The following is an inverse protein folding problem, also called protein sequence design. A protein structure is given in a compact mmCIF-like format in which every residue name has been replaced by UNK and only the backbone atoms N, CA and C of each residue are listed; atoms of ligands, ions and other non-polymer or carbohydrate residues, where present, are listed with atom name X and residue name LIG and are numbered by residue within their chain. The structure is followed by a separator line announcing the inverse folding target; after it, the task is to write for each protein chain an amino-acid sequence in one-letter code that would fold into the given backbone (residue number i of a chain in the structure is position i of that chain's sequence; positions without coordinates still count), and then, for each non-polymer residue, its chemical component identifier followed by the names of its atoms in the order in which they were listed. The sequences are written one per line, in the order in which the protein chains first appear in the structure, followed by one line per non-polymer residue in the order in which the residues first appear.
data_IF_097354454983
#
_entry.id   IF_097354454983
#
_cell.length_a   1.000
_cell.length_b   1.000
_cell.length_c   1.000
_cell.angle_alpha   90.00
_cell.angle_beta   90.00
_cell.angle_gamma   90.00
#
_symmetry.space_group_name_H-M   'P 1'
#
loop_
_entity.id
_entity.type
_entity.pdbx_description
1 polymer ?
#
# COMPACT_ATOMS: atom_id res chain seq x y z
N UNK A 1 -10.04 -1.22 3.17
CA UNK A 1 -10.76 -0.32 2.37
C UNK A 1 -11.70 -1.23 2.14
N UNK A 2 -13.45 -1.02 1.75
CA UNK A 2 -14.16 -2.13 1.25
C UNK A 2 -14.02 -1.65 -0.36
N UNK A 3 -14.35 -3.13 -1.24
CA UNK A 3 -14.20 -2.84 -2.45
C UNK A 3 -15.09 -2.40 -3.39
N UNK A 4 -16.46 -2.23 -2.38
CA UNK A 4 -17.31 -1.53 -3.00
C UNK A 4 -17.45 -0.03 -2.91
N UNK A 5 -16.36 0.77 -2.49
CA UNK A 5 -16.04 2.00 -2.02
C UNK A 5 -15.51 2.61 -3.20
N UNK A 6 -14.35 1.66 -4.00
CA UNK A 6 -13.52 1.59 -5.52
C UNK A 6 -14.48 1.89 -6.64
N UNK A 7 -15.59 0.26 -6.45
CA UNK A 7 -16.50 0.94 -7.33
C UNK A 7 -17.59 2.17 -7.66
N UNK A 8 -17.90 2.40 -6.44
CA UNK A 8 -18.57 3.63 -6.50
C UNK A 8 -18.07 5.09 -6.34
N UNK A 9 -16.58 4.95 -6.45
CA UNK A 9 -15.87 6.54 -6.37
C UNK A 9 -15.20 6.60 -8.13
N UNK A 10 -15.46 5.10 -8.74
CA UNK A 10 -15.08 4.82 -10.52
C UNK A 10 -16.38 5.24 -11.25
N UNK A 11 -17.58 5.23 -10.40
CA UNK A 11 -18.78 5.61 -11.10
C UNK A 11 -18.64 7.27 -11.09
N UNK A 12 -18.78 7.33 -9.67
CA UNK A 12 -18.82 8.90 -9.52
C UNK A 12 -17.54 9.52 -10.04
N UNK A 13 -16.50 9.37 -10.75
CA UNK A 13 -15.60 9.38 -11.42
C UNK A 13 -15.51 9.82 -12.60
N UNK A 14 -16.26 8.49 -13.48
CA UNK A 14 -17.29 8.27 -14.81
C UNK A 14 -18.52 9.55 -15.01
N UNK A 15 -19.28 10.08 -13.84
CA UNK A 15 -19.94 11.01 -13.79
C UNK A 15 -19.77 12.28 -13.99
N UNK A 16 -18.47 12.60 -13.59
CA UNK A 16 -18.00 13.64 -13.19
C UNK A 16 -16.99 13.98 -14.81
N UNK A 17 -17.18 13.00 -15.80
CA UNK A 17 -16.04 13.05 -17.10
C UNK A 17 -14.74 12.88 -16.41
N UNK A 18 -14.14 12.96 -15.08
CA UNK A 18 -12.71 13.17 -15.15
C UNK A 18 -12.12 11.81 -15.58
N UNK A 19 -11.89 11.86 -16.77
CA UNK A 19 -11.45 10.24 -17.10
C UNK A 19 -10.04 9.97 -16.37
N UNK A 20 -8.59 10.83 -15.88
CA UNK A 20 -7.56 10.42 -15.48
C UNK A 20 -8.09 9.47 -14.12
N UNK A 21 -9.09 9.77 -13.22
CA UNK A 21 -9.40 9.35 -12.14
C UNK A 21 -10.29 8.14 -12.04
N UNK A 22 -11.10 8.21 -13.61
CA UNK A 22 -11.46 6.91 -13.43
C UNK A 22 -11.17 6.09 -13.78
N UNK A 23 -10.20 6.16 -15.01
CA UNK A 23 -8.89 4.96 -15.49
C UNK A 23 -7.97 4.61 -14.21
N UNK A 24 -7.09 5.81 -13.65
CA UNK A 24 -6.45 4.95 -12.14
C UNK A 24 -7.30 4.27 -11.13
N UNK A 25 -8.64 4.68 -11.07
CA UNK A 25 -9.57 3.56 -10.06
C UNK A 25 -9.85 2.60 -10.61
N UNK A 26 -10.18 2.86 -12.19
CA UNK A 26 -10.30 1.16 -12.88
C UNK A 26 -9.71 0.60 -13.17
N UNK A 27 -8.41 0.82 -13.18
CA UNK A 27 -6.77 -0.05 -12.99
C UNK A 27 -6.61 -0.71 -11.90
N UNK A 28 -7.11 0.30 -10.39
CA UNK A 28 -6.83 -0.67 -9.56
C UNK A 28 -8.10 -1.60 -9.03
N UNK A 29 -9.51 -1.45 -9.41
CA UNK A 29 -10.36 -2.40 -8.94
C UNK A 29 -10.67 -3.58 -10.04
N UNK A 30 -9.36 -3.51 -11.40
CA UNK A 30 -8.97 -4.57 -12.29
C UNK A 30 -8.25 -5.53 -11.52
N UNK A 31 -7.29 -5.17 -10.94
CA UNK A 31 -6.10 -5.36 -10.20
C UNK A 31 -6.33 -6.25 -8.92
N UNK A 32 -7.50 -5.28 -7.95
CA UNK A 32 -8.50 -6.16 -6.89
C UNK A 32 -8.96 -7.57 -7.21
N UNK A 33 -9.83 -7.40 -8.80
CA UNK A 33 -10.36 -8.58 -8.91
C UNK A 33 -9.79 -9.60 -9.71
N UNK A 34 -8.28 -9.34 -9.74
CA UNK A 34 -7.70 -9.87 -10.53
C UNK A 34 -6.87 -11.03 -9.15
N UNK A 35 -6.41 -10.15 -7.92
CA UNK A 35 -5.83 -10.74 -7.05
C UNK A 35 -7.12 -12.12 -6.32
N UNK A 36 -8.26 -11.44 -6.78
CA UNK A 36 -9.18 -12.48 -5.56
C UNK A 36 -9.54 -13.48 -6.67
N UNK A 37 -9.46 -13.47 -8.23
CA UNK A 37 -9.29 -15.03 -8.63
C UNK A 37 -8.45 -15.51 -8.70
N UNK A 38 -7.29 -14.93 -8.42
CA UNK A 38 -6.02 -15.87 -8.17
C UNK A 38 -5.70 -16.30 -6.58
N UNK A 39 -6.75 -15.78 -5.56
CA UNK A 39 -6.74 -16.05 -4.63
C UNK A 39 -7.75 -17.03 -3.97
N UNK A 40 -8.57 -17.33 -5.07
CA UNK A 40 -10.08 -17.88 -5.15
C UNK A 40 -11.17 -17.56 -4.29
N UNK A 41 -11.22 -16.27 -4.15
CA UNK A 41 -11.91 -15.46 -3.34
C UNK A 41 -12.75 -14.50 -3.66
N UNK A 42 -12.78 -14.53 -5.55
CA UNK A 42 -13.41 -13.49 -5.95
C UNK A 42 -14.89 -13.38 -5.81
N UNK A 43 -15.65 -14.46 -5.01
CA UNK A 43 -17.45 -13.50 -4.97
C UNK A 43 -17.54 -13.25 -3.51
N UNK A 44 -16.10 -12.70 -2.59
CA UNK A 44 -16.23 -12.54 -1.23
C UNK A 44 -14.92 -12.08 -1.14
N UNK A 45 -14.54 -10.81 -1.67
CA UNK A 45 -13.21 -10.04 -1.75
C UNK A 45 -12.87 -9.60 -0.42
N UNK A 46 -12.26 -10.06 0.75
CA UNK A 46 -12.10 -9.42 1.95
C UNK A 46 -10.94 -8.28 1.79
N UNK A 47 -11.25 -6.95 2.90
CA UNK A 47 -10.91 -5.69 2.78
C UNK A 47 -9.59 -5.93 3.30
N UNK A 48 -9.02 -6.26 3.93
CA UNK A 48 -7.39 -7.36 3.65
C UNK A 48 -6.49 -7.45 2.14
N UNK A 49 -7.68 -7.67 1.36
CA UNK A 49 -7.01 -8.15 -0.30
C UNK A 49 -6.83 -7.25 -0.94
N UNK A 50 -8.25 -5.68 -1.07
CA UNK A 50 -7.97 -4.64 -1.30
C UNK A 50 -7.02 -4.16 -0.84
N UNK A 51 -6.87 -4.09 0.37
CA UNK A 51 -5.81 -3.06 1.08
C UNK A 51 -4.46 -3.48 0.28
N UNK A 52 -4.27 -5.00 0.49
CA UNK A 52 -2.95 -5.36 0.08
C UNK A 52 -2.45 -5.06 -1.61
N UNK A 53 -4.01 -4.85 -2.40
CA UNK A 53 -3.52 -4.57 -3.41
C UNK A 53 -3.26 -2.97 -3.85
N UNK A 54 -3.77 -2.10 -3.45
CA UNK A 54 -3.52 -0.97 -3.37
C UNK A 54 -2.23 -0.64 -3.01
N UNK A 55 -1.61 -1.37 -1.86
CA UNK A 55 -0.38 -0.95 -1.66
C UNK A 55 0.65 -1.21 -2.68
N UNK A 56 0.23 -2.37 -3.30
CA UNK A 56 1.21 -3.23 -4.61
C UNK A 56 0.90 -2.11 -5.75
N UNK A 57 -0.23 -1.47 -5.83
CA UNK A 57 -0.32 -0.58 -7.52
C UNK A 57 0.48 0.61 -6.58
N UNK A 58 0.09 1.39 -5.39
CA UNK A 58 0.91 2.19 -4.97
C UNK A 58 2.36 2.52 -5.01
N UNK A 59 2.90 0.91 -4.70
CA UNK A 59 4.10 0.78 -5.21
C UNK A 59 4.60 1.00 -6.22
N UNK A 60 4.10 0.23 -6.97
CA UNK A 60 4.01 -0.12 -8.99
C UNK A 60 3.84 1.43 -9.10
N UNK A 61 3.36 2.63 -8.81
CA UNK A 61 3.12 3.90 -9.46
C UNK A 61 4.14 4.64 -8.93
N UNK A 62 4.94 4.51 -7.62
CA UNK A 62 5.91 4.96 -7.26
C UNK A 62 6.98 4.57 -7.92
N UNK A 63 7.02 3.49 -8.50
CA UNK A 63 8.62 2.82 -9.06
C UNK A 63 8.59 3.36 -10.42
N UNK A 64 7.49 3.18 -11.19
CA UNK A 64 6.95 4.51 -12.44
C UNK A 64 7.43 5.51 -12.41
N UNK A 65 6.83 6.43 -11.30
CA UNK A 65 7.77 7.65 -11.21
C UNK A 65 9.03 7.76 -10.92
N UNK A 66 9.50 7.24 -10.08
CA UNK A 66 11.05 7.26 -10.48
C UNK A 66 12.48 6.82 -11.44
N UNK A 67 11.45 5.79 -11.97
CA UNK A 67 12.13 5.25 -13.54
C UNK A 67 11.82 6.52 -14.38
N UNK A 68 11.02 7.48 -14.43
CA UNK A 68 10.24 8.19 -15.56
C UNK A 68 11.97 9.15 -15.96
N UNK A 69 12.04 8.82 -17.32
CA UNK A 69 12.92 9.98 -17.96
C UNK A 69 12.87 11.21 -17.19
N UNK A 70 13.79 11.91 -17.08
CA UNK A 70 13.64 13.83 -16.16
C UNK A 70 13.00 14.47 -17.32
N UNK A 71 13.05 14.55 -18.38
CA UNK A 71 12.62 14.78 -19.91
C UNK A 71 11.39 15.16 -20.38
N UNK A 72 10.85 13.65 -20.19
CA UNK A 72 9.10 13.49 -20.07
C UNK A 72 8.35 13.65 -18.41
N UNK A 73 8.34 15.16 -19.14
CA UNK A 73 7.50 15.40 -17.62
C UNK A 73 5.60 15.39 -18.09
N UNK A 74 5.15 15.15 -19.09
CA UNK A 74 4.10 14.86 -19.43
C UNK A 74 3.80 13.54 -18.76
N UNK A 75 4.34 12.77 -18.98
CA UNK A 75 3.91 10.90 -18.63
C UNK A 75 4.70 10.92 -16.54
N UNK A 76 5.50 11.97 -16.30
CA UNK A 76 5.93 12.48 -14.94
C UNK A 76 4.36 12.55 -14.43
N UNK A 77 3.56 13.75 -14.91
CA UNK A 77 2.56 14.74 -14.39
C UNK A 77 1.38 13.33 -14.58
N UNK A 78 1.29 12.51 -15.35
CA UNK A 78 0.19 11.37 -15.28
C UNK A 78 0.32 9.86 -13.95
N UNK A 79 1.72 9.77 -14.12
CA UNK A 79 2.64 9.23 -13.00
C UNK A 79 1.96 9.94 -11.82
N UNK A 80 2.08 10.52 -11.65
CA UNK A 80 1.90 11.38 -10.44
C UNK A 80 0.55 11.75 -10.31
N UNK A 81 -0.56 12.28 -10.69
CA UNK A 81 -1.64 11.85 -10.89
C UNK A 81 -1.96 10.63 -10.49
N UNK A 82 -1.46 9.43 -10.90
CA UNK A 82 -2.19 8.58 -10.59
C UNK A 82 -1.65 7.90 -9.42
N UNK A 83 -0.51 7.95 -9.17
CA UNK A 83 0.14 8.09 -7.54
C UNK A 83 -0.89 8.72 -6.13
N UNK A 84 -1.10 9.70 -6.22
CA UNK A 84 -1.83 10.67 -5.87
C UNK A 84 -3.28 9.98 -5.68
N UNK A 85 -3.89 9.53 -7.02
CA UNK A 85 -5.38 9.00 -6.83
C UNK A 85 -5.06 7.54 -5.87
N UNK A 86 -4.25 6.82 -6.25
CA UNK A 86 -3.99 5.33 -5.69
C UNK A 86 -4.02 5.68 -4.27
N UNK A 87 -2.88 6.82 -3.49
CA UNK A 87 -2.89 7.34 -2.48
C UNK A 87 -3.80 7.47 -1.61
N UNK A 88 -4.76 8.20 -2.21
CA UNK A 88 -6.32 8.31 -1.35
C UNK A 88 -6.75 7.62 -0.79
N UNK A 89 -6.66 5.93 -1.54
CA UNK A 89 -7.24 5.06 -1.22
C UNK A 89 -6.50 3.79 -0.16
N UNK A 90 -5.08 4.54 -0.33
CA UNK A 90 -4.02 3.62 0.38
C UNK A 90 -4.59 3.54 2.55
N UNK A 91 -4.28 2.80 2.88
CA UNK A 91 -4.04 2.68 4.22
C UNK A 91 -3.18 3.74 4.72
N UNK A 92 -3.27 4.49 5.57
CA UNK A 92 -2.04 5.29 6.27
C UNK A 92 -1.29 4.65 6.76
N UNK A 93 0.27 4.64 5.87
CA UNK A 93 1.03 3.71 6.75
C UNK A 93 1.58 4.99 7.39
N UNK A 94 2.79 4.17 8.30
CA UNK A 94 3.56 4.73 9.28
C UNK A 94 4.40 4.72 8.04
N UNK A 95 5.33 6.34 8.89
CA UNK A 95 6.34 6.42 8.37
C UNK A 95 7.06 5.94 8.97
N UNK A 96 8.56 5.75 8.86
CA UNK A 96 10.06 5.04 9.18
C UNK A 96 10.03 5.42 10.58
N UNK A 97 9.86 6.58 10.97
CA UNK A 97 10.32 7.06 12.34
C UNK A 97 9.19 6.83 13.19
N UNK A 98 7.89 6.77 12.90
CA UNK A 98 6.43 6.21 13.44
C UNK A 98 6.88 4.74 13.80
N UNK A 99 7.09 3.88 12.50
CA UNK A 99 7.99 2.36 13.13
C UNK A 99 8.40 2.58 13.61
N UNK A 100 9.41 3.22 13.84
CA UNK A 100 10.99 3.28 14.74
C UNK A 100 10.34 3.42 16.20
N UNK A 101 9.34 4.45 16.60
CA UNK A 101 8.72 4.93 17.72
C UNK A 101 7.91 3.60 18.21
N UNK A 102 7.10 3.19 17.41
CA UNK A 102 6.16 2.19 17.67
C UNK A 102 6.65 0.84 18.62
N UNK A 103 8.23 0.39 17.70
CA UNK A 103 8.42 -0.62 17.95
C UNK A 103 9.46 -0.54 19.11
N UNK A 104 10.03 0.61 19.47
CA UNK A 104 10.38 1.11 21.02
C UNK A 104 9.76 0.97 21.94
N UNK A 105 8.69 2.11 21.43
CA UNK A 105 7.50 1.87 22.95
C UNK A 105 6.62 0.56 23.23
N UNK A 106 6.13 -0.20 22.02
CA UNK A 106 5.48 -1.67 22.23
C UNK A 106 6.08 -2.65 22.18
N UNK A 107 7.60 -3.06 21.59
CA UNK A 107 7.73 -4.05 21.70
C UNK A 107 9.32 -4.06 22.16
N UNK A 108 10.17 -3.37 23.49
CA UNK A 108 11.21 -2.75 23.42
C UNK A 108 11.91 -4.18 24.29
N UNK A 109 10.86 -5.24 24.65
CA UNK A 109 11.29 -6.34 25.92
C UNK A 109 11.87 -7.60 24.28
N UNK A 110 11.33 -7.41 23.23
CA UNK A 110 11.23 -8.45 21.98
C UNK A 110 12.03 -7.88 21.70
N UNK A 111 12.26 -6.63 21.37
CA UNK A 111 13.70 -5.99 20.51
C UNK A 111 15.27 -6.26 21.32
N UNK A 112 14.92 -6.33 22.85
CA UNK A 112 16.42 -6.63 23.26
C UNK A 112 16.79 -7.86 23.44
N UNK A 113 15.55 -8.80 22.77
CA UNK A 113 16.40 -10.08 22.26
C UNK A 113 17.26 -10.37 20.89
N UNK A 114 17.10 -9.39 20.57
CA UNK A 114 17.77 -9.25 19.17
C UNK A 114 16.90 -10.48 17.98
N UNK A 115 16.51 -11.48 18.40
CA UNK A 115 15.92 -12.22 17.69
C UNK A 115 15.08 -11.93 16.44
N UNK A 116 15.80 -11.38 15.10
CA UNK A 116 14.75 -10.83 14.37
C UNK A 116 13.52 -12.04 13.81
N UNK A 117 14.04 -13.41 14.31
CA UNK A 117 12.40 -13.99 13.93
C UNK A 117 11.49 -13.98 14.58
N UNK A 118 11.98 -13.98 15.85
CA UNK A 118 10.86 -13.42 17.08
C UNK A 118 10.31 -12.36 17.12
N UNK A 119 11.32 -11.47 16.81
CA UNK A 119 10.19 -9.95 16.69
C UNK A 119 9.80 -9.85 15.65
N UNK A 120 9.91 -10.44 14.37
CA UNK A 120 9.11 -10.17 13.22
C UNK A 120 7.76 -11.04 13.54
N UNK A 121 8.12 -11.99 14.17
CA UNK A 121 6.22 -12.53 14.29
C UNK A 121 5.94 -12.29 15.72
N UNK A 122 6.13 -11.27 16.20
CA UNK A 122 5.25 -10.36 17.01
C UNK A 122 5.08 -9.36 16.47
N UNK A 123 5.69 -8.54 15.50
CA UNK A 123 5.64 -7.06 15.12
C UNK A 123 4.95 -7.45 13.81
N UNK A 124 4.81 -8.04 12.98
CA UNK A 124 3.88 -8.38 11.61
C UNK A 124 2.69 -8.09 11.86
N UNK A 125 2.26 -8.58 12.62
CA UNK A 125 0.75 -8.86 12.78
C UNK A 125 0.21 -7.52 13.60
N UNK A 126 1.06 -6.87 14.15
CA UNK A 126 0.53 -5.47 14.90
C UNK A 126 0.59 -4.33 13.87
N UNK A 127 1.68 -4.40 12.97
CA UNK A 127 1.85 -3.47 11.94
C UNK A 127 0.74 -3.83 10.48
N UNK A 128 0.47 -4.88 10.41
CA UNK A 128 0.19 -5.58 9.86
C UNK A 128 -1.20 -4.58 8.97
N UNK A 129 -0.52 -3.85 7.54
CA UNK A 129 -1.42 -2.68 6.78
C UNK A 129 -1.79 -1.33 7.82
N UNK A 130 -0.23 -1.13 8.23
CA UNK A 130 -0.22 0.05 9.06
C UNK A 130 1.13 0.55 8.79
N UNK A 131 1.66 -0.44 8.14
CA UNK A 131 3.76 -0.37 7.76
C UNK A 131 3.85 -1.09 6.78
N UNK A 132 5.12 -0.65 5.92
CA UNK A 132 5.62 -1.87 4.87
C UNK A 132 6.82 -2.67 5.02
N UNK A 133 6.25 -4.04 5.24
CA UNK A 133 7.03 -5.05 5.42
C UNK A 133 8.51 -4.85 5.18
N UNK A 134 9.07 -4.66 3.71
CA UNK A 134 10.06 -4.06 4.12
C UNK A 134 10.48 -2.92 4.72
N UNK A 135 9.94 -2.03 5.02
CA UNK A 135 10.13 -1.00 6.30
C UNK A 135 10.48 -1.56 7.34
N UNK A 136 9.63 -2.17 7.91
CA UNK A 136 9.43 -2.84 9.08
C UNK A 136 11.21 -3.87 9.40
N UNK A 137 11.18 -4.88 8.47
CA UNK A 137 12.29 -5.66 8.53
C UNK A 137 13.54 -5.08 8.46
N UNK A 138 13.57 -3.60 7.73
CA UNK A 138 15.15 -3.18 7.85
C UNK A 138 14.95 -2.31 9.03
N UNK A 139 14.03 -1.49 9.81
CA UNK A 139 14.13 -0.79 10.85
C UNK A 139 14.44 -1.74 11.86
N UNK A 140 13.61 -3.25 12.26
CA UNK A 140 14.53 -3.67 12.86
C UNK A 140 16.08 -4.75 12.48
N UNK A 141 16.05 -4.97 11.66
CA UNK A 141 17.22 -5.27 11.12
C UNK A 141 18.46 -4.10 11.55
N UNK A 142 18.18 -2.83 11.97
CA UNK A 142 18.58 -1.31 11.98
C UNK A 142 18.74 -1.56 13.67
N UNK A 143 17.87 -1.59 14.37
CA UNK A 143 17.45 -1.73 16.03
C UNK A 143 18.21 -3.03 16.40
N UNK A 144 18.72 -4.29 15.57
CA UNK A 144 19.03 -5.37 16.42
C UNK A 144 20.68 -5.22 15.98
N UNK A 145 20.98 -4.24 15.32
CA UNK A 145 22.77 -4.35 15.45
C UNK A 145 23.17 -4.08 17.13
#
# INVERSE_FOLDING_TARGET
MQFETLQKDMVAAMKARDKARKDAISSLVSDVKKAAIDAGTRDNIADDLVDQVILKSLKTAKEQLDTCPAERTDLKEEYQFRYDVIKEYAPVMMSEDEIRAFLQANFAEVLASKNKGAIMKEVMPALKGKADGKAINMIVAELCK
#
